data_IF_302067115544
#
_entry.id   IF_302067115544
#
_cell.length_a   1.000
_cell.length_b   1.000
_cell.length_c   1.000
_cell.angle_alpha   90.00
_cell.angle_beta   90.00
_cell.angle_gamma   90.00
#
_symmetry.space_group_name_H-M   'P 1'
#
loop_
_entity.id
_entity.type
_entity.pdbx_description
1 polymer ?
#
# COMPACT_ATOMS: atom_id res chain seq x y z
N UNK A 1 -39.99 22.71 -3.60
CA UNK A 1 -38.83 21.52 -3.40
C UNK A 1 -37.63 22.09 -2.38
N UNK A 2 -37.40 21.36 -1.16
CA UNK A 2 -36.39 21.75 -0.38
C UNK A 2 -35.34 20.72 -1.12
N UNK A 3 -34.27 21.66 -1.56
CA UNK A 3 -33.49 20.69 -1.85
C UNK A 3 -32.65 19.88 -0.47
N UNK A 4 -33.05 18.80 -0.30
CA UNK A 4 -32.10 17.94 0.51
C UNK A 4 -31.20 17.85 0.24
N UNK A 5 -30.40 18.71 1.40
CA UNK A 5 -28.66 18.48 0.74
C UNK A 5 -28.65 17.10 1.49
N UNK A 6 -28.04 15.67 0.68
CA UNK A 6 -27.81 14.68 1.37
C UNK A 6 -26.20 15.33 1.82
N UNK A 7 -26.24 15.16 3.14
CA UNK A 7 -25.36 14.86 4.02
C UNK A 7 -24.16 13.61 3.18
N UNK A 8 -23.22 13.60 3.11
CA UNK A 8 -22.25 12.39 3.33
C UNK A 8 -22.39 11.40 4.47
N UNK A 9 -22.83 10.60 4.05
CA UNK A 9 -22.92 9.38 5.04
C UNK A 9 -22.03 9.30 5.97
N UNK A 10 -21.94 9.55 7.45
CA UNK A 10 -20.48 10.01 8.65
C UNK A 10 -20.04 8.63 8.10
N UNK A 11 -20.83 6.94 7.71
CA UNK A 11 -20.04 5.95 7.70
C UNK A 11 -18.29 6.00 6.69
N UNK A 12 -19.08 6.64 5.44
CA UNK A 12 -17.71 6.64 4.97
C UNK A 12 -16.44 7.60 5.20
N UNK A 13 -16.68 8.15 6.28
CA UNK A 13 -15.63 8.98 6.76
C UNK A 13 -14.52 8.45 7.86
N UNK A 14 -16.07 7.44 8.74
CA UNK A 14 -15.25 6.90 9.70
C UNK A 14 -13.98 5.66 8.78
N UNK A 15 -14.99 5.04 7.34
CA UNK A 15 -13.97 4.25 6.64
C UNK A 15 -12.72 4.76 6.15
N UNK A 16 -13.09 6.14 5.71
CA UNK A 16 -11.74 6.65 5.01
C UNK A 16 -10.89 6.65 5.73
N UNK A 17 -10.90 6.92 7.09
CA UNK A 17 -10.34 7.58 8.61
C UNK A 17 -9.17 5.64 8.94
N UNK A 18 -10.35 4.79 8.82
CA UNK A 18 -9.83 3.74 9.18
C UNK A 18 -8.57 2.93 8.07
N UNK A 19 -9.10 3.34 6.68
CA UNK A 19 -8.30 2.27 5.72
C UNK A 19 -7.32 3.61 5.49
N UNK A 20 -6.94 4.85 5.63
CA UNK A 20 -5.70 6.14 6.13
C UNK A 20 -4.41 5.57 7.40
N UNK A 21 -5.27 4.59 8.06
CA UNK A 21 -4.69 4.41 9.15
C UNK A 21 -3.82 3.00 8.53
N UNK A 22 -5.00 1.86 8.05
CA UNK A 22 -3.49 1.13 7.22
C UNK A 22 -2.88 1.39 6.57
N UNK A 23 -2.91 2.33 5.42
CA UNK A 23 -1.98 2.94 5.05
C UNK A 23 -0.95 3.26 5.31
N UNK A 24 -1.30 4.09 6.87
CA UNK A 24 0.00 5.05 6.92
C UNK A 24 0.78 3.96 7.92
N UNK A 25 0.49 2.10 8.46
CA UNK A 25 0.79 1.58 9.05
C UNK A 25 1.73 0.41 7.36
N UNK A 26 1.49 0.88 6.35
CA UNK A 26 2.07 -0.06 4.89
C UNK A 26 3.12 1.08 4.57
N UNK A 27 2.97 2.33 4.65
CA UNK A 27 4.07 3.48 4.56
C UNK A 27 5.15 2.96 5.28
N UNK A 28 5.21 3.10 6.90
CA UNK A 28 5.54 2.94 8.35
C UNK A 28 6.65 1.42 7.62
N UNK A 29 6.14 0.57 7.56
CA UNK A 29 7.00 -0.65 7.11
C UNK A 29 7.89 -0.76 5.65
N UNK A 30 6.96 0.20 4.55
CA UNK A 30 7.58 0.17 3.78
C UNK A 30 9.31 1.22 3.47
N UNK A 31 9.30 2.34 4.61
CA UNK A 31 10.50 2.53 4.83
C UNK A 31 11.22 2.27 5.90
N UNK A 32 11.08 1.50 6.98
CA UNK A 32 11.51 0.93 7.68
C UNK A 32 11.91 -0.28 6.84
N UNK A 33 11.65 -1.44 5.94
CA UNK A 33 11.71 -2.15 4.99
C UNK A 33 13.30 -1.46 3.96
N UNK A 34 12.77 -0.21 3.55
CA UNK A 34 13.76 0.18 2.71
C UNK A 34 14.88 0.56 3.33
N UNK A 35 14.72 1.27 4.41
CA UNK A 35 15.95 1.56 5.14
C UNK A 35 16.71 0.80 6.02
N UNK A 36 16.85 -1.04 5.54
CA UNK A 36 17.44 -1.90 6.21
C UNK A 36 17.29 -1.88 7.68
N UNK A 37 16.16 -1.34 8.20
CA UNK A 37 15.84 -1.45 9.84
C UNK A 37 16.24 -2.55 10.44
N UNK A 38 17.38 -2.61 11.10
CA UNK A 38 17.34 -4.09 12.10
C UNK A 38 16.59 -4.20 13.37
N UNK A 39 16.47 -3.12 13.57
CA UNK A 39 15.39 -3.23 14.78
C UNK A 39 13.99 -3.70 14.44
N UNK A 40 13.97 -2.75 13.69
CA UNK A 40 12.37 -3.28 13.12
C UNK A 40 11.76 -4.45 12.59
N UNK A 41 13.15 -5.31 11.40
CA UNK A 41 12.87 -6.78 11.27
C UNK A 41 12.96 -7.99 12.36
N UNK A 42 13.81 -7.38 13.78
CA UNK A 42 14.07 -7.99 14.82
C UNK A 42 12.42 -7.99 15.31
N UNK A 43 11.89 -6.59 15.64
CA UNK A 43 10.99 -6.29 16.39
C UNK A 43 9.17 -7.35 15.75
N UNK A 44 9.76 -7.25 14.10
CA UNK A 44 8.55 -8.36 13.21
C UNK A 44 9.03 -9.79 13.15
N UNK A 45 9.84 -10.08 13.62
CA UNK A 45 10.18 -11.72 13.76
C UNK A 45 10.89 -12.01 12.29
N UNK A 46 11.35 -10.84 11.67
CA UNK A 46 11.45 -11.10 10.03
C UNK A 46 12.84 -12.06 10.54
N UNK A 47 13.17 -13.16 10.01
CA UNK A 47 14.05 -13.97 9.71
C UNK A 47 15.40 -13.41 9.08
N UNK A 48 16.53 -13.93 8.83
CA UNK A 48 17.58 -13.37 7.64
C UNK A 48 17.33 -13.50 6.14
N UNK A 49 16.49 -14.55 5.89
CA UNK A 49 15.82 -15.05 4.48
C UNK A 49 15.07 -13.77 3.77
N UNK A 50 14.16 -13.08 4.99
CA UNK A 50 13.34 -12.18 4.59
C UNK A 50 13.55 -10.48 4.34
N UNK A 51 14.69 -10.09 5.12
CA UNK A 51 15.84 -8.90 4.95
C UNK A 51 16.88 -9.43 3.62
N UNK A 52 17.15 -10.21 3.29
CA UNK A 52 17.60 -10.66 2.11
C UNK A 52 16.96 -10.80 0.95
N UNK A 53 15.56 -10.93 0.97
CA UNK A 53 15.02 -11.19 0.18
C UNK A 53 14.55 -9.36 -0.24
N UNK A 54 14.69 -8.75 0.66
CA UNK A 54 14.38 -6.92 0.26
C UNK A 54 15.72 -6.17 0.20
N UNK A 55 16.71 -6.66 1.17
CA UNK A 55 18.08 -6.06 0.43
C UNK A 55 18.44 -5.63 -0.83
N UNK A 56 18.45 -6.84 -2.07
CA UNK A 56 18.71 -6.80 -3.18
C UNK A 56 17.54 -6.92 -4.12
N UNK A 57 16.56 -5.66 -3.52
CA UNK A 57 15.21 -5.70 -4.50
C UNK A 57 15.28 -5.14 -6.04
N UNK A 58 14.71 -6.01 -7.15
CA UNK A 58 14.45 -5.78 -8.50
C UNK A 58 14.03 -4.25 -8.16
N UNK A 59 14.51 -3.53 -9.14
CA UNK A 59 14.38 -1.98 -9.31
C UNK A 59 12.82 -2.03 -9.77
N UNK A 60 12.22 -2.67 -10.87
CA UNK A 60 11.12 -2.74 -11.33
C UNK A 60 9.50 -2.94 -10.51
N UNK A 61 10.09 -3.63 -9.54
CA UNK A 61 9.56 -4.14 -8.04
C UNK A 61 10.01 -3.49 -7.14
N UNK A 62 10.49 -2.93 -7.12
CA UNK A 62 10.52 -1.65 -5.69
C UNK A 62 9.81 -0.50 -6.42
N UNK A 63 9.46 -0.34 -8.01
CA UNK A 63 8.94 1.13 -8.69
C UNK A 63 7.65 0.88 -8.47
N UNK A 64 7.06 -0.96 -8.89
CA UNK A 64 5.69 -1.12 -8.64
C UNK A 64 5.13 -0.89 -7.14
N UNK A 65 6.04 -1.38 -6.39
CA UNK A 65 5.41 -1.31 -4.49
C UNK A 65 5.69 -0.07 -4.33
N UNK A 66 6.59 0.90 -4.53
CA UNK A 66 6.85 2.49 -4.39
C UNK A 66 5.47 2.99 -4.72
N UNK A 67 5.12 2.80 -5.69
CA UNK A 67 3.60 3.72 -6.57
C UNK A 67 2.39 2.72 -6.01
N UNK A 68 2.03 1.46 -5.52
CA UNK A 68 1.01 0.81 -4.57
C UNK A 68 0.91 1.57 -3.50
N UNK A 69 2.28 1.66 -2.54
CA UNK A 69 2.14 1.89 -1.43
C UNK A 69 1.88 3.76 -1.05
N UNK A 70 1.91 4.49 -2.57
CA UNK A 70 1.76 5.99 -2.36
C UNK A 70 0.22 6.10 -2.93
N UNK A 71 0.26 5.32 -3.68
CA UNK A 71 -1.30 5.72 -4.73
C UNK A 71 -2.87 5.13 -3.95
N UNK A 72 -2.49 4.41 -3.19
CA UNK A 72 -3.68 3.96 -1.98
C UNK A 72 -3.93 4.89 -1.52
N UNK A 73 -3.13 5.34 -0.44
CA UNK A 73 -3.83 6.49 0.14
C UNK A 73 -4.19 7.91 -0.33
N UNK A 74 -3.12 8.09 -1.38
CA UNK A 74 -3.76 9.32 -2.71
C UNK A 74 -5.07 9.09 -3.07
N UNK A 75 -5.33 7.76 -3.54
CA UNK A 75 -7.08 7.49 -3.61
C UNK A 75 -7.95 7.71 -2.76
N UNK A 76 -7.81 7.68 -1.43
CA UNK A 76 -8.63 7.68 -0.46
C UNK A 76 -8.59 9.32 -0.47
N UNK A 77 -7.42 9.86 -0.24
CA UNK A 77 -7.65 11.22 -0.11
C UNK A 77 -8.51 12.04 -1.32
N UNK A 78 -8.32 11.94 -2.14
CA UNK A 78 -8.57 12.60 -3.85
C UNK A 78 -10.81 12.08 -3.45
N UNK A 79 -10.63 11.16 -3.14
CA UNK A 79 -11.83 10.35 -3.05
C UNK A 79 -12.69 11.18 -1.64
N UNK A 80 -12.21 11.36 -0.65
CA UNK A 80 -12.78 12.36 0.44
C UNK A 80 -13.04 13.67 0.06
N UNK A 81 -12.42 13.62 -0.91
CA UNK A 81 -12.47 15.81 -1.94
C UNK A 81 -13.10 15.55 -3.12
N UNK A 82 -14.04 14.31 -3.42
CA UNK A 82 -14.42 14.21 -4.42
C UNK A 82 -13.74 14.32 -5.71
N UNK A 83 -12.38 14.10 -5.69
CA UNK A 83 -11.70 14.48 -7.19
C UNK A 83 -12.18 13.73 -8.16
N UNK A 84 -12.11 13.69 -9.35
CA UNK A 84 -12.21 12.66 -10.55
C UNK A 84 -11.25 11.72 -10.66
N UNK A 85 -10.05 12.15 -10.34
CA UNK A 85 -8.65 11.41 -10.38
C UNK A 85 -8.72 10.26 -9.30
N UNK A 86 -9.65 10.30 -7.81
CA UNK A 86 -9.41 8.61 -7.52
C UNK A 86 -9.72 7.71 -7.69
N UNK A 87 -10.60 7.92 -9.19
CA UNK A 87 -10.33 6.37 -9.35
C UNK A 87 -9.26 6.08 -10.51
N UNK A 88 -8.58 6.89 -11.22
CA UNK A 88 -7.04 6.88 -11.61
C UNK A 88 -6.45 6.21 -10.40
N UNK A 89 -6.33 7.06 -9.40
CA UNK A 89 -5.21 6.77 -8.38
C UNK A 89 -5.69 5.12 -7.72
N UNK A 90 -7.10 4.87 -7.71
CA UNK A 90 -6.88 3.39 -7.11
C UNK A 90 -6.64 2.20 -7.87
N UNK A 91 -6.60 2.48 -9.53
CA UNK A 91 -6.56 1.83 -10.80
C UNK A 91 -5.31 1.68 -10.45
N UNK A 92 -4.14 3.04 -10.33
CA UNK A 92 -2.72 2.52 -10.29
C UNK A 92 -2.24 1.85 -9.46
N UNK A 93 -2.84 2.23 -8.04
CA UNK A 93 -2.63 1.59 -6.79
C UNK A 93 -2.85 -0.30 -7.17
N UNK A 94 -3.94 -0.05 -7.31
CA UNK A 94 -4.40 -2.16 -7.59
C UNK A 94 -3.52 -2.65 -9.12
N UNK A 95 -3.22 -1.56 -10.16
CA UNK A 95 -2.28 -2.44 -10.95
C UNK A 95 -1.22 -2.86 -10.87
N UNK A 96 -0.24 -1.57 -10.16
CA UNK A 96 1.06 -1.86 -9.68
C UNK A 96 1.04 -3.16 -8.55
N UNK A 97 0.02 -2.98 -7.20
CA UNK A 97 0.14 -4.38 -6.46
C UNK A 97 -0.18 -5.45 -7.12
N UNK A 98 -0.95 -5.84 -8.24
CA UNK A 98 -1.22 -6.95 -9.05
C UNK A 98 0.19 -7.64 -9.55
N UNK A 99 0.15 -6.13 -10.29
CA UNK A 99 1.86 -6.54 -11.55
C UNK A 99 2.76 -7.23 -10.25
N UNK A 100 2.98 -6.51 -9.06
CA UNK A 100 4.07 -6.80 -8.28
C UNK A 100 3.91 -8.38 -7.63
N UNK A 101 2.66 -8.28 -6.76
CA UNK A 101 2.23 -9.65 -6.39
C UNK A 101 2.30 -10.81 -7.69
N UNK A 102 1.87 -10.89 -9.01
CA UNK A 102 2.21 -11.74 -10.41
C UNK A 102 3.57 -11.76 -10.28
N UNK A 103 4.41 -10.85 -10.66
CA UNK A 103 5.99 -11.16 -10.55
C UNK A 103 6.77 -11.48 -9.76
N UNK A 104 6.27 -11.73 -8.16
CA UNK A 104 6.95 -11.87 -6.74
C UNK A 104 6.78 -13.26 -6.35
N UNK A 105 5.90 -13.83 -7.24
CA UNK A 105 5.12 -14.84 -6.76
C UNK A 105 5.71 -15.67 -8.16
N UNK A 106 5.49 -15.38 -9.30
CA UNK A 106 5.99 -15.81 -10.41
C UNK A 106 7.83 -15.98 -10.53
N UNK A 107 8.42 -15.36 -9.97
CA UNK A 107 9.95 -15.28 -10.22
C UNK A 107 11.07 -15.09 -9.04
N UNK A 108 10.13 -14.27 -7.88
CA UNK A 108 11.02 -14.37 -6.76
C UNK A 108 10.77 -15.15 -5.37
N UNK A 109 10.03 -16.94 -5.82
CA UNK A 109 9.68 -17.34 -4.94
C UNK A 109 8.98 -16.97 -3.33
N UNK A 110 8.15 -15.81 -3.93
CA UNK A 110 7.67 -15.02 -2.56
C UNK A 110 6.86 -16.17 -1.48
N UNK A 111 6.41 -17.27 -2.08
CA UNK A 111 5.67 -18.33 -1.34
C UNK A 111 6.63 -19.11 -0.10
N UNK A 112 7.69 -19.21 -0.72
CA UNK A 112 8.85 -20.06 0.09
C UNK A 112 9.20 -19.00 1.63
N UNK A 113 9.53 -17.57 1.02
CA UNK A 113 10.00 -16.34 1.34
C UNK A 113 8.84 -16.52 2.95
N UNK A 114 7.73 -15.90 2.60
CA UNK A 114 6.50 -15.82 3.33
C UNK A 114 5.74 -16.47 3.96
N UNK A 115 5.74 -18.11 3.50
CA UNK A 115 4.45 -19.03 3.59
C UNK A 115 5.03 -20.15 4.52
#
# INVERSE_FOLDING_TARGET
MKDERRNTPWHLWVIALFFMFLYAIGIYDYLMMRSDNEAYYAAQGFGAEVRRYFTDYPLPLLALWTTSVFSAPMAVILLMFRFRWAVDAAFVAFLSMLLLDAFTFAFRDRWHVFG
#
